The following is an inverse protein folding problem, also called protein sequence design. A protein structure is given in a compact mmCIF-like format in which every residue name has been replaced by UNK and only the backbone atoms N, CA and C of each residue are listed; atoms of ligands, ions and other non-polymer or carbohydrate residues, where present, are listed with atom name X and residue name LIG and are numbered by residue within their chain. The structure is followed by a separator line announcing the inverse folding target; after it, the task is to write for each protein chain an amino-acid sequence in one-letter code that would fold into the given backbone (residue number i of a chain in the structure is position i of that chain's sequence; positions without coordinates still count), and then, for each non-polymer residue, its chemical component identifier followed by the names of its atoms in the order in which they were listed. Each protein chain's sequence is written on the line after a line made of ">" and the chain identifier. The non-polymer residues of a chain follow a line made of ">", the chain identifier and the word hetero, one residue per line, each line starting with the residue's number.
data_IF_072217828366
#
_entry.id   IF_072217828366
#
_cell.length_a   1.000
_cell.length_b   1.000
_cell.length_c   1.000
_cell.angle_alpha   90.00
_cell.angle_beta   90.00
_cell.angle_gamma   90.00
#
_symmetry.space_group_name_H-M   'P 1'
#
loop_
_entity.id
_entity.type
_entity.pdbx_description
1 polymer ?
#
# COMPACT_ATOMS: atom_id res chain seq x y z
N UNK A 1 20.89 9.86 5.03
CA UNK A 1 20.32 9.69 3.72
C UNK A 1 18.79 9.54 3.89
N UNK A 2 18.22 9.78 4.72
CA UNK A 2 16.83 9.64 5.18
C UNK A 2 15.85 11.78 4.43
N UNK A 3 16.71 12.84 4.57
CA UNK A 3 16.50 13.84 4.16
C UNK A 3 16.48 13.85 2.58
N UNK A 4 17.19 13.00 1.62
CA UNK A 4 17.13 13.17 0.19
C UNK A 4 16.38 12.73 -0.39
N UNK A 5 15.94 11.54 0.00
CA UNK A 5 14.67 10.49 -0.39
C UNK A 5 13.63 11.07 -0.07
N UNK A 6 13.36 11.65 0.97
CA UNK A 6 12.10 12.37 1.09
C UNK A 6 11.60 13.61 0.62
N UNK A 7 12.97 14.46 0.51
CA UNK A 7 12.92 15.76 -1.07
C UNK A 7 12.92 15.19 -2.35
N UNK A 8 13.10 14.20 -2.83
CA UNK A 8 13.06 13.58 -4.01
C UNK A 8 11.53 13.06 -4.72
N UNK A 9 10.84 12.73 -3.09
CA UNK A 9 9.52 12.37 -3.50
C UNK A 9 8.65 13.62 -3.34
N UNK A 10 8.69 14.56 -3.19
CA UNK A 10 7.97 15.64 -2.93
C UNK A 10 8.06 16.68 -4.46
N UNK A 11 9.61 16.25 -5.22
CA UNK A 11 9.49 17.23 -6.14
C UNK A 11 8.53 15.72 -6.88
N UNK A 12 8.98 14.60 -7.22
CA UNK A 12 8.18 13.70 -7.98
C UNK A 12 6.97 13.85 -7.98
N UNK A 13 5.81 14.21 -6.69
CA UNK A 13 4.76 14.23 -6.40
C UNK A 13 3.99 15.54 -7.50
N UNK A 14 4.99 16.55 -7.71
CA UNK A 14 4.55 17.91 -7.98
C UNK A 14 4.55 17.78 -9.61
N UNK A 15 5.76 17.15 -10.42
CA UNK A 15 5.74 16.69 -11.63
C UNK A 15 4.52 15.94 -12.22
N UNK A 16 4.59 14.89 -11.42
CA UNK A 16 3.00 13.93 -11.94
C UNK A 16 1.67 14.85 -11.92
N UNK A 17 1.59 15.91 -10.51
CA UNK A 17 0.56 16.45 -10.78
C UNK A 17 0.55 17.33 -12.11
N UNK A 18 1.31 17.86 -12.18
CA UNK A 18 1.32 18.73 -13.16
C UNK A 18 0.73 17.67 -14.37
N UNK A 19 1.48 16.87 -14.75
CA UNK A 19 0.82 16.34 -15.89
C UNK A 19 -0.60 15.43 -15.96
N UNK A 20 -0.82 15.20 -14.89
CA UNK A 20 -2.36 15.07 -14.39
C UNK A 20 -3.19 15.93 -14.26
N UNK A 21 -2.95 17.33 -14.58
CA UNK A 21 -3.67 18.36 -14.44
C UNK A 21 -3.82 19.09 -15.91
N UNK A 22 -2.49 18.39 -16.64
CA UNK A 22 -2.70 18.92 -18.18
C UNK A 22 -3.92 18.60 -18.92
N UNK A 23 -4.27 19.83 -19.44
CA UNK A 23 -6.00 19.14 -20.16
C UNK A 23 -5.79 18.17 -21.30
N UNK A 24 -4.52 18.40 -21.91
CA UNK A 24 -4.68 17.77 -23.21
C UNK A 24 -3.38 16.44 -23.00
N UNK A 25 -3.53 16.27 -21.89
CA UNK A 25 -2.29 14.67 -21.97
C UNK A 25 -2.86 13.43 -22.63
N UNK A 26 -1.73 12.78 -23.07
CA UNK A 26 -2.37 11.28 -23.58
C UNK A 26 -2.97 10.40 -22.05
N UNK A 27 -3.52 9.61 -22.72
CA UNK A 27 -4.01 8.54 -21.71
C UNK A 27 -3.20 7.66 -21.34
N UNK A 28 -2.29 7.01 -22.41
CA UNK A 28 -1.31 6.37 -21.84
C UNK A 28 -0.20 7.25 -20.85
N UNK A 29 0.15 8.55 -21.21
CA UNK A 29 1.18 9.27 -20.40
C UNK A 29 0.47 9.24 -18.98
N UNK A 30 -0.91 9.59 -18.86
CA UNK A 30 -1.82 9.90 -17.82
C UNK A 30 -1.65 8.46 -17.03
N UNK A 31 -1.79 7.33 -17.48
CA UNK A 31 -1.61 6.10 -16.90
C UNK A 31 -0.04 5.90 -16.07
N UNK A 32 0.69 6.62 -16.85
CA UNK A 32 2.36 6.11 -16.35
C UNK A 32 2.57 7.30 -14.99
N UNK A 33 2.03 8.51 -15.42
CA UNK A 33 2.06 9.77 -13.72
C UNK A 33 0.99 8.97 -13.37
N UNK A 34 0.05 8.36 -13.16
CA UNK A 34 -0.66 8.42 -11.74
C UNK A 34 -0.32 7.09 -11.06
N UNK A 35 0.58 5.80 -12.06
CA UNK A 35 1.19 4.74 -11.63
C UNK A 35 2.01 4.72 -10.30
N UNK A 36 3.09 5.93 -11.44
CA UNK A 36 4.62 6.58 -10.95
C UNK A 36 3.81 7.38 -9.43
N UNK A 37 3.00 8.17 -9.23
CA UNK A 37 2.29 8.85 -8.62
C UNK A 37 2.41 8.13 -7.51
N UNK A 38 1.58 7.01 -7.87
CA UNK A 38 1.03 5.91 -6.49
C UNK A 38 2.21 4.65 -6.10
N UNK A 39 3.42 4.64 -6.71
CA UNK A 39 4.45 4.23 -5.91
C UNK A 39 5.13 5.00 -5.32
N UNK A 40 4.84 6.62 -5.34
CA UNK A 40 5.48 7.54 -4.62
C UNK A 40 5.10 7.87 -3.34
N UNK A 41 3.49 7.51 -3.40
CA UNK A 41 2.57 7.36 -2.03
C UNK A 41 2.58 6.23 -1.32
N UNK A 42 3.07 5.06 -1.69
CA UNK A 42 2.90 3.99 -1.32
C UNK A 42 4.32 3.75 -0.50
N UNK A 43 5.59 4.53 -1.06
CA UNK A 43 6.56 4.41 -0.85
C UNK A 43 6.92 5.76 0.80
N UNK A 44 5.65 6.72 0.70
CA UNK A 44 5.64 7.25 1.71
C UNK A 44 4.13 6.81 2.99
N UNK A 45 4.23 5.64 2.36
CA UNK A 45 2.89 5.01 3.43
C UNK A 45 1.86 6.03 3.28
N UNK A 46 1.25 6.36 2.65
CA UNK A 46 0.04 6.97 2.03
C UNK A 46 -0.40 5.83 1.18
N UNK A 47 -0.96 5.30 1.39
CA UNK A 47 -1.64 3.63 0.70
C UNK A 47 -2.82 4.61 0.10
N UNK A 48 -3.47 5.02 1.04
CA UNK A 48 -5.05 5.97 0.35
C UNK A 48 -4.73 6.91 -1.22
N UNK A 49 -4.07 7.42 -1.00
CA UNK A 49 -3.66 8.12 -1.93
C UNK A 49 -3.12 7.19 -3.55
N UNK A 50 -1.89 6.24 -3.05
CA UNK A 50 -2.06 5.11 -3.69
C UNK A 50 -2.96 4.37 -4.61
N UNK A 51 -3.72 3.37 -3.80
CA UNK A 51 -5.20 3.38 -4.32
C UNK A 51 -6.17 3.63 -5.21
N UNK A 52 -6.09 5.31 -4.67
CA UNK A 52 -6.79 5.88 -5.23
C UNK A 52 -6.11 6.24 -6.86
N UNK A 53 -5.06 6.61 -6.99
CA UNK A 53 -4.54 6.57 -8.58
C UNK A 53 -4.50 5.61 -9.11
N UNK A 54 -3.87 4.38 -8.46
CA UNK A 54 -4.12 3.15 -9.56
C UNK A 54 -5.52 2.73 -9.76
N UNK A 55 -6.22 3.09 -8.71
CA UNK A 55 -8.01 2.55 -9.51
C UNK A 55 -8.60 3.68 -10.29
N UNK A 56 -7.96 5.13 -10.52
CA UNK A 56 -8.03 5.77 -11.82
C UNK A 56 -7.38 5.43 -12.96
N UNK A 57 -6.57 4.54 -12.78
CA UNK A 57 -5.56 4.29 -14.05
C UNK A 57 -6.26 3.41 -14.83
N UNK A 58 -7.25 2.20 -13.58
CA UNK A 58 -7.68 1.57 -14.40
C UNK A 58 -9.42 2.05 -14.95
N UNK A 59 -9.12 3.03 -14.92
CA UNK A 59 -10.40 3.15 -15.48
C UNK A 59 -10.10 3.65 -16.48
N UNK A 60 -8.66 3.82 -17.30
CA UNK A 60 -8.61 4.75 -18.86
C UNK A 60 -8.24 3.23 -19.76
N UNK A 61 -8.97 4.11 -20.64
CA UNK A 61 -9.09 2.87 -21.78
C UNK A 61 -8.04 2.53 -22.53
N UNK A 62 -7.55 3.60 -23.22
CA UNK A 62 -6.19 3.86 -23.97
C UNK A 62 -4.86 3.52 -23.40
N UNK A 63 -5.15 3.06 -21.73
CA UNK A 63 -3.69 2.75 -20.87
C UNK A 63 -3.06 1.40 -21.16
N UNK A 64 -2.29 1.58 -21.78
CA UNK A 64 -1.46 0.32 -21.68
C UNK A 64 -1.80 -1.34 -20.81
N UNK A 65 -2.22 -2.44 -21.28
CA UNK A 65 -2.78 -3.46 -20.86
C UNK A 65 -1.69 -4.02 -19.50
N UNK A 66 -0.17 -3.59 -19.59
CA UNK A 66 0.87 -3.78 -18.88
C UNK A 66 0.60 -3.14 -17.88
N UNK A 67 0.44 -2.22 -18.15
CA UNK A 67 0.54 -0.82 -17.04
C UNK A 67 -0.36 -0.91 -16.29
N UNK A 68 -1.72 -1.65 -16.64
CA UNK A 68 -2.85 -1.98 -16.10
C UNK A 68 -2.37 -3.30 -14.91
N UNK A 69 -1.77 -4.36 -15.83
CA UNK A 69 -1.93 -5.72 -14.93
C UNK A 69 -0.73 -5.37 -13.67
N UNK A 70 -0.16 -4.47 -14.07
CA UNK A 70 0.80 -4.17 -13.03
C UNK A 70 0.36 -2.84 -11.63
N UNK A 71 -0.56 -2.62 -11.97
CA UNK A 71 -1.84 -1.31 -11.19
C UNK A 71 -2.15 -2.62 -10.54
N UNK A 72 -3.05 -3.50 -10.94
CA UNK A 72 -3.85 -4.96 -10.48
C UNK A 72 -2.68 -5.60 -9.03
N UNK A 73 -1.32 -5.83 -9.87
CA UNK A 73 -0.53 -6.50 -8.85
C UNK A 73 -0.39 -5.60 -7.78
N UNK A 74 -0.01 -4.45 -8.10
CA UNK A 74 0.02 -3.16 -7.03
C UNK A 74 -1.00 -3.37 -5.83
N UNK A 75 -2.53 -3.21 -6.30
CA UNK A 75 -3.40 -3.18 -5.57
C UNK A 75 -3.50 -4.30 -4.65
N UNK A 76 -3.23 -5.80 -5.33
CA UNK A 76 -3.22 -6.86 -4.79
C UNK A 76 -2.31 -6.98 -3.14
N UNK A 77 -1.19 -6.69 -3.52
CA UNK A 77 -0.20 -6.64 -2.84
C UNK A 77 -0.16 -5.70 -1.67
N UNK A 78 -0.62 -4.48 -1.78
CA UNK A 78 -1.31 -3.27 -0.41
C UNK A 78 -2.44 -3.86 0.06
N UNK A 79 -3.31 -4.87 0.23
CA UNK A 79 -4.58 -5.27 -0.13
C UNK A 79 -3.67 -6.67 1.64
N UNK A 80 -2.78 -7.37 0.72
CA UNK A 80 -2.07 -8.34 1.36
C UNK A 80 -1.28 -7.82 2.74
N UNK A 81 -0.69 -6.42 2.21
CA UNK A 81 0.45 -6.25 3.61
C UNK A 81 -0.35 -5.48 4.43
N UNK A 82 -2.13 -4.74 4.24
CA UNK A 82 -2.75 -4.71 5.43
C UNK A 82 -3.73 -6.02 6.34
N UNK A 83 -4.09 -7.08 5.73
CA UNK A 83 -4.44 -7.95 5.95
C UNK A 83 -3.43 -8.46 6.88
N UNK A 84 -2.33 -8.91 6.46
CA UNK A 84 -1.17 -9.05 7.21
C UNK A 84 -0.76 -7.95 8.55
N UNK A 85 -1.17 -7.11 8.55
CA UNK A 85 -1.05 -6.10 9.49
C UNK A 85 -1.82 -6.10 10.47
N UNK A 86 -3.18 -6.50 10.28
CA UNK A 86 -4.13 -6.85 10.83
C UNK A 86 -4.76 -8.06 11.69
N UNK A 87 -3.84 -9.20 10.91
CA UNK A 87 -3.67 -10.36 11.42
C UNK A 87 -2.22 -10.11 12.78
N UNK A 88 -1.54 -9.61 12.39
CA UNK A 88 -0.15 -9.26 13.87
C UNK A 88 -1.03 -8.70 15.01
N UNK A 89 -1.63 -7.32 14.76
CA UNK A 89 -2.00 -6.91 15.63
C UNK A 89 -2.97 -7.60 16.49
N UNK A 90 -4.09 -8.29 16.12
CA UNK A 90 -4.62 -9.62 16.72
C UNK A 90 -4.35 -10.26 17.66
N UNK A 91 -3.27 -10.48 17.01
CA UNK A 91 -2.19 -11.70 17.73
C UNK A 91 -1.22 -10.76 18.95
N UNK A 92 -0.94 -9.94 18.95
CA UNK A 92 -0.31 -8.92 19.99
C UNK A 92 -1.20 -8.93 20.66
N UNK A 93 -2.55 -8.67 20.72
CA UNK A 93 -3.73 -7.84 21.62
C UNK A 93 -4.44 -9.40 22.43
N UNK A 94 -4.00 -10.45 22.11
CA UNK A 94 -4.52 -11.74 22.98
C UNK A 94 -3.72 -11.76 24.05
N UNK A 95 -4.63 -11.68 25.24
CA UNK A 95 -4.20 -11.61 26.46
C UNK A 95 -3.73 -13.48 26.65
N UNK A 96 -1.89 -13.40 26.91
CA UNK A 96 -1.89 -15.19 27.29
C UNK A 96 -2.58 -15.12 28.66
N UNK A 97 -4.20 -15.91 28.67
CA UNK A 97 -3.81 -16.56 29.18
C UNK A 97 -3.11 -18.22 29.99
N UNK A 98 -2.43 -17.31 30.96
CA UNK A 98 -1.65 -18.71 31.66
C UNK A 98 -2.02 -19.68 32.08
N UNK A 99 -2.15 -20.48 31.07
CA UNK A 99 -2.59 -21.94 31.68
C UNK A 99 -1.91 -22.45 33.15
N UNK A 100 -2.01 -21.95 33.93
CA UNK A 100 -1.29 -22.43 35.30
C UNK A 100 -1.97 -24.20 35.40
N UNK A 101 -1.32 -25.09 34.38
CA UNK A 101 -1.58 -26.27 34.94
C UNK A 101 -0.18 -26.44 35.64
N UNK A 102 -0.91 -27.38 36.55
CA UNK A 102 0.16 -28.01 37.82
C UNK A 102 -0.16 -27.61 39.19
N UNK A 103 -1.30 -28.56 39.25
CA UNK A 103 -1.06 -29.36 40.70
C UNK A 103 -1.74 -31.01 41.04
N UNK A 104 -1.45 -32.29 40.76
CA UNK A 104 -2.71 -32.91 40.97
C UNK A 104 -2.40 -32.91 42.83
N UNK A 105 -3.32 -33.65 43.08
CA UNK A 105 -4.08 -33.45 44.97
C UNK A 105 -2.76 -34.68 45.49
N UNK A 106 -2.07 -34.10 46.38
CA UNK A 106 -0.97 -35.31 46.88
C UNK A 106 -2.61 -35.58 47.84
N UNK A 107 -2.10 -37.18 48.02
CA UNK A 107 -2.51 -38.42 48.84
C UNK A 107 -2.03 -38.59 49.98
N UNK A 108 -2.45 -38.71 51.51
CA UNK A 108 -1.45 -38.64 52.55
C UNK A 108 -2.47 -39.77 53.08
N UNK A 109 -2.07 -41.41 53.02
CA UNK A 109 -2.05 -42.67 53.53
C UNK A 109 -2.00 -42.11 55.34
#
# INVERSE_FOLDING_TARGET
>A
MLRAKRGQHTAALEDYRAVIEFEHVDEGMLAMALYNRALVYDAQGNRSGAVTDLKRLLLLNAAAERVKTEARRRLVRMDQKLARSDALLNLETSPHQGTKDGDPPNDPR
#
